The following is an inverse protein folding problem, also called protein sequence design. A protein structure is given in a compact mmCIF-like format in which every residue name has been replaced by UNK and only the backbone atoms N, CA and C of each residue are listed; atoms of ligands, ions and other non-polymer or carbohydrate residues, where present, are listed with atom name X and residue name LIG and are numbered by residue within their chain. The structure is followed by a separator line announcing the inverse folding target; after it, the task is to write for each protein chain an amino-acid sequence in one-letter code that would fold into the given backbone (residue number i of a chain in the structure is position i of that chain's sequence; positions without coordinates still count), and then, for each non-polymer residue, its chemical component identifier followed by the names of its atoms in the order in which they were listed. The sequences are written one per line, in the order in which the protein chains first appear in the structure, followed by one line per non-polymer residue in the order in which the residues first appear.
data_IF_263510280052
#
_entry.id   IF_263510280052
#
_cell.length_a   1.000
_cell.length_b   1.000
_cell.length_c   1.000
_cell.angle_alpha   90.00
_cell.angle_beta   90.00
_cell.angle_gamma   90.00
#
_symmetry.space_group_name_H-M   'P 1'
#
loop_
_entity.id
_entity.type
_entity.pdbx_description
1 polymer ?
#
# COMPACT_ATOMS: atom_id res chain seq x y z
N UNK A 1 6.77 29.73 40.99
CA UNK A 1 6.26 28.48 40.15
C UNK A 1 5.68 28.62 39.23
N UNK A 2 6.81 28.00 38.15
CA UNK A 2 6.23 28.11 36.71
C UNK A 2 5.08 27.68 36.13
N UNK A 3 4.51 28.48 36.07
CA UNK A 3 2.46 27.72 35.58
C UNK A 3 2.82 26.81 34.73
N UNK A 4 2.53 25.43 35.36
CA UNK A 4 2.41 24.28 34.17
C UNK A 4 1.27 24.18 33.14
N UNK A 5 0.44 25.32 33.51
CA UNK A 5 -0.41 25.69 32.25
C UNK A 5 -0.09 25.59 31.03
N UNK A 6 1.12 26.53 30.73
CA UNK A 6 1.80 27.14 29.82
C UNK A 6 2.38 25.77 29.44
N UNK A 7 3.22 25.05 29.84
CA UNK A 7 3.67 23.31 29.64
C UNK A 7 2.66 22.99 28.54
N UNK A 8 1.35 22.98 29.32
CA UNK A 8 0.69 21.83 29.20
C UNK A 8 -0.24 22.36 27.35
N UNK A 9 -0.38 23.61 27.19
CA UNK A 9 -0.71 24.03 26.11
C UNK A 9 -0.02 24.23 25.12
N UNK A 10 1.09 24.66 25.18
CA UNK A 10 2.45 24.70 23.97
C UNK A 10 2.65 23.34 24.05
N UNK A 11 2.70 22.21 24.23
CA UNK A 11 3.11 20.57 24.16
C UNK A 11 1.80 20.33 23.56
N UNK A 12 0.41 21.07 24.17
CA UNK A 12 -0.66 20.37 22.90
C UNK A 12 -0.58 21.00 21.69
N UNK A 13 -0.28 21.95 21.77
CA UNK A 13 -0.02 22.90 19.89
C UNK A 13 1.49 22.20 19.39
N UNK A 14 2.02 21.37 20.23
CA UNK A 14 3.59 21.11 19.58
C UNK A 14 3.45 19.57 18.99
N UNK A 15 2.39 19.11 19.90
CA UNK A 15 1.82 17.52 18.99
C UNK A 15 0.74 17.95 17.97
N UNK A 16 0.03 18.91 18.01
CA UNK A 16 -0.50 19.00 16.72
C UNK A 16 0.01 19.66 15.26
N UNK A 17 0.76 20.11 15.95
CA UNK A 17 1.84 20.54 14.72
C UNK A 17 2.25 19.29 13.99
N UNK A 18 3.36 18.75 14.51
CA UNK A 18 4.11 17.48 14.71
C UNK A 18 2.95 16.05 14.01
N UNK A 19 1.99 16.50 14.65
CA UNK A 19 0.77 15.08 13.86
C UNK A 19 0.58 15.84 12.58
N UNK A 20 0.13 16.82 11.81
CA UNK A 20 0.00 17.32 10.83
C UNK A 20 1.03 17.36 9.69
N UNK A 21 2.25 17.73 10.35
CA UNK A 21 3.33 17.33 9.29
C UNK A 21 3.76 15.58 9.13
N UNK A 22 3.86 15.34 10.13
CA UNK A 22 3.94 13.30 9.85
C UNK A 22 3.01 12.86 8.65
N UNK A 23 1.73 13.04 8.69
CA UNK A 23 0.33 13.29 8.07
C UNK A 23 0.48 13.50 6.64
N UNK A 24 1.25 14.55 6.69
CA UNK A 24 1.40 14.97 4.80
C UNK A 24 2.10 14.14 4.23
N UNK A 25 3.40 14.16 5.22
CA UNK A 25 4.97 12.90 4.57
C UNK A 25 4.20 11.23 4.33
N UNK A 26 3.16 11.29 5.23
CA UNK A 26 2.82 10.05 5.41
C UNK A 26 1.99 9.64 4.38
N UNK A 27 0.89 10.80 3.70
CA UNK A 27 -0.12 10.71 2.82
C UNK A 27 0.70 10.80 1.30
N UNK A 28 1.66 11.19 1.18
CA UNK A 28 2.54 11.54 0.14
C UNK A 28 2.87 10.64 -0.32
N UNK A 29 3.84 9.60 0.93
CA UNK A 29 4.82 8.42 0.02
C UNK A 29 4.04 7.43 -0.28
N UNK A 30 2.54 6.66 0.66
CA UNK A 30 1.90 6.10 0.40
C UNK A 30 1.68 5.57 -0.90
N UNK A 31 1.22 6.28 -1.77
CA UNK A 31 0.84 5.79 -3.61
C UNK A 31 2.05 5.43 -4.18
N UNK A 32 3.20 6.16 -3.81
CA UNK A 32 4.44 5.19 -4.28
C UNK A 32 4.55 3.63 -3.68
N UNK A 33 4.95 3.72 -2.42
CA UNK A 33 4.73 2.66 -1.97
C UNK A 33 3.82 1.58 -2.27
N UNK A 34 2.40 1.71 -2.27
CA UNK A 34 1.58 0.87 -3.08
C UNK A 34 1.92 1.02 -4.30
N UNK A 35 2.49 1.54 -5.50
CA UNK A 35 2.81 1.18 -6.60
C UNK A 35 4.07 -0.04 -6.72
N UNK A 36 4.79 0.42 -5.65
CA UNK A 36 5.71 -0.99 -5.60
C UNK A 36 5.37 -1.81 -5.30
N UNK A 37 4.44 -2.26 -4.32
CA UNK A 37 4.02 -3.57 -3.96
C UNK A 37 3.48 -4.19 -4.93
N UNK A 38 2.34 -3.10 -5.74
CA UNK A 38 1.76 -3.71 -6.88
C UNK A 38 2.62 -5.12 -7.61
N UNK A 39 3.67 -3.58 -8.05
CA UNK A 39 4.31 -4.67 -8.99
C UNK A 39 5.49 -5.35 -8.85
N UNK A 40 6.03 -5.44 -7.62
CA UNK A 40 6.25 -6.96 -6.82
C UNK A 40 5.48 -7.81 -6.61
N UNK A 41 4.34 -7.79 -6.36
CA UNK A 41 3.05 -8.69 -6.29
C UNK A 41 2.74 -9.30 -7.90
N UNK A 42 3.12 -8.40 -8.93
CA UNK A 42 2.95 -9.14 -10.37
C UNK A 42 4.11 -9.68 -10.82
N UNK A 43 5.55 -9.06 -10.50
CA UNK A 43 6.80 -9.89 -10.25
C UNK A 43 6.50 -11.56 -9.92
N UNK A 44 6.00 -11.71 -8.68
CA UNK A 44 6.21 -12.81 -7.96
C UNK A 44 5.32 -13.80 -8.31
N UNK A 45 3.62 -13.38 -8.78
CA UNK A 45 2.76 -13.97 -9.71
C UNK A 45 3.81 -14.76 -11.20
N UNK A 46 4.30 -13.67 -11.81
CA UNK A 46 4.81 -14.49 -13.06
C UNK A 46 6.13 -14.95 -12.79
N UNK A 47 6.69 -14.92 -11.68
CA UNK A 47 7.99 -15.72 -11.34
C UNK A 47 7.57 -17.11 -11.13
N UNK A 48 6.00 -17.22 -9.99
CA UNK A 48 5.57 -18.52 -10.29
C UNK A 48 5.16 -19.52 -11.17
N UNK A 49 5.03 -18.80 -12.77
CA UNK A 49 4.62 -19.24 -13.69
C UNK A 49 5.84 -19.68 -14.47
N UNK A 50 7.04 -19.24 -14.35
CA UNK A 50 8.51 -19.18 -14.67
C UNK A 50 8.50 -18.19 -15.61
N UNK A 51 7.39 -16.90 -15.32
CA UNK A 51 8.22 -15.89 -16.57
C UNK A 51 9.30 -14.89 -15.63
N UNK A 52 10.20 -14.73 -16.53
CA UNK A 52 11.01 -13.64 -15.74
C UNK A 52 10.36 -12.45 -16.04
N UNK A 53 10.52 -11.82 -14.96
CA UNK A 53 10.35 -9.97 -15.26
C UNK A 53 10.82 -9.25 -14.53
N UNK A 54 10.78 -8.06 -14.67
CA UNK A 54 11.80 -6.66 -14.20
C UNK A 54 11.05 -5.84 -13.73
N UNK A 55 10.47 -4.89 -12.64
CA UNK A 55 10.14 -3.90 -12.42
C UNK A 55 9.57 -3.11 -13.36
N UNK A 56 9.98 -2.68 -14.76
CA UNK A 56 9.63 -1.91 -15.58
C UNK A 56 8.61 -2.54 -16.64
N UNK A 57 8.79 -4.14 -16.95
CA UNK A 57 7.61 -4.99 -17.52
C UNK A 57 6.89 -5.90 -17.27
N UNK A 58 6.99 -5.70 -15.73
CA UNK A 58 5.79 -6.56 -15.01
C UNK A 58 4.83 -6.14 -15.35
N UNK A 59 4.11 -5.27 -15.23
CA UNK A 59 2.88 -4.64 -15.77
C UNK A 59 2.63 -4.88 -17.32
N UNK A 60 2.79 -5.00 -17.74
CA UNK A 60 3.08 -5.84 -19.15
C UNK A 60 2.98 -6.71 -19.31
N UNK A 61 3.77 -7.71 -18.74
CA UNK A 61 3.85 -8.75 -18.89
C UNK A 61 2.98 -10.11 -18.38
N UNK A 62 2.02 -9.13 -16.89
CA UNK A 62 1.43 -9.31 -16.28
C UNK A 62 0.10 -9.10 -17.17
N UNK A 63 -0.60 -8.58 -17.58
CA UNK A 63 -1.80 -8.31 -18.54
C UNK A 63 -1.44 -8.98 -19.40
N UNK A 64 -0.90 -9.04 -20.35
CA UNK A 64 -0.73 -10.29 -21.23
C UNK A 64 -0.60 -11.63 -21.04
N UNK A 65 -0.27 -12.44 -20.10
CA UNK A 65 -0.41 -13.53 -19.26
C UNK A 65 -1.25 -13.87 -18.73
N UNK A 66 -1.49 -12.89 -17.30
CA UNK A 66 -2.68 -13.18 -16.96
C UNK A 66 -3.98 -12.84 -17.05
N UNK A 67 -5.12 -13.55 -17.24
CA UNK A 67 -6.24 -13.26 -18.10
C UNK A 67 -7.44 -12.91 -17.06
N UNK A 68 -7.27 -13.90 -16.28
CA UNK A 68 -8.11 -13.92 -15.06
C UNK A 68 -7.44 -14.10 -13.67
N UNK A 69 -8.57 -13.18 -12.35
CA UNK A 69 -8.08 -13.06 -11.14
C UNK A 69 -9.05 -13.42 -10.38
N UNK A 70 -9.56 -14.92 -9.43
CA UNK A 70 -10.56 -15.17 -8.91
C UNK A 70 -9.91 -15.94 -7.85
N UNK A 71 -10.92 -15.18 -6.38
CA UNK A 71 -11.06 -15.41 -5.48
C UNK A 71 -12.20 -16.33 -4.71
N UNK A 72 -11.85 -17.38 -4.57
CA UNK A 72 -12.27 -18.97 -4.31
C UNK A 72 -13.09 -18.65 -2.56
N UNK A 73 -14.08 -19.01 -2.22
CA UNK A 73 -14.05 -19.23 -0.75
C UNK A 73 -14.05 -20.84 -0.38
N UNK A 74 -13.67 -21.28 0.93
CA UNK A 74 -13.42 -22.55 1.25
C UNK A 74 -14.34 -23.80 0.91
N UNK A 75 -15.51 -23.53 0.56
CA UNK A 75 -16.86 -24.31 -0.49
C UNK A 75 -16.34 -24.49 -1.82
N UNK A 76 -15.56 -23.93 -2.63
CA UNK A 76 -15.25 -23.79 -3.69
C UNK A 76 -16.12 -22.74 -4.31
N UNK A 77 -16.58 -21.88 -3.78
CA UNK A 77 -17.67 -20.58 -4.83
C UNK A 77 -16.56 -19.94 -5.05
N UNK A 78 -17.21 -19.14 -6.26
CA UNK A 78 -16.64 -18.13 -6.86
C UNK A 78 -17.02 -16.77 -5.84
N UNK A 79 -16.27 -15.81 -5.47
CA UNK A 79 -17.04 -14.97 -4.74
C UNK A 79 -16.63 -13.66 -5.65
N UNK A 80 -17.53 -13.12 -6.63
CA UNK A 80 -18.00 -12.30 -7.32
C UNK A 80 -17.64 -10.65 -6.58
N UNK A 81 -18.01 -10.57 -4.99
CA UNK A 81 -17.47 -9.52 -4.70
C UNK A 81 -15.93 -9.15 -3.92
N UNK A 82 -15.26 -10.23 -3.96
CA UNK A 82 -13.58 -10.01 -3.73
C UNK A 82 -12.89 -9.60 -5.20
N UNK A 83 -12.20 -8.37 -5.35
CA UNK A 83 -10.87 -8.63 -5.87
C UNK A 83 -9.78 -8.69 -6.13
N UNK A 84 -9.07 -10.05 -6.26
CA UNK A 84 -7.90 -10.79 -6.36
C UNK A 84 -6.53 -9.82 -5.73
#
# INVERSE_FOLDING_TARGET
MHSNRYIFIYSAVMVVVVAILLTVVAIGLKPKQQYNIKVEKMQNILSSVNISSTTKNAEELFNKYIVDQKVIDVNGNEQPNLKA
#
